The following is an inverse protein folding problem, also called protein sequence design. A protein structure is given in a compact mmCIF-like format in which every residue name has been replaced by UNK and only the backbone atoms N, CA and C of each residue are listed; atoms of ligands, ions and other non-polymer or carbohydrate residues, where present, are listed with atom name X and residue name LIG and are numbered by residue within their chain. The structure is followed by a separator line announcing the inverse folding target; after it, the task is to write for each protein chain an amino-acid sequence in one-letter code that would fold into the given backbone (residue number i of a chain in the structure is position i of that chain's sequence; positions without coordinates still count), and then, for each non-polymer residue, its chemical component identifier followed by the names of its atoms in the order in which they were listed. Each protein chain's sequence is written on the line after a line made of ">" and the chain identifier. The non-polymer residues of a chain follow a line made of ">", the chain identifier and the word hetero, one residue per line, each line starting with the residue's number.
data_IF_309181644669
#
_entry.id   IF_309181644669
#
_cell.length_a   1.000
_cell.length_b   1.000
_cell.length_c   1.000
_cell.angle_alpha   90.00
_cell.angle_beta   90.00
_cell.angle_gamma   90.00
#
_symmetry.space_group_name_H-M   'P 1'
#
loop_
_entity.id
_entity.type
_entity.pdbx_description
1 polymer ?
#
# COMPACT_ATOMS: atom_id res chain seq x y z
N UNK A 1 -1.60 6.23 10.80
CA UNK A 1 -0.93 5.33 11.29
C UNK A 1 -1.07 4.73 9.65
N UNK A 2 0.38 4.43 9.39
CA UNK A 2 0.79 3.77 8.39
C UNK A 2 1.20 2.05 8.58
N UNK A 3 0.56 1.26 8.04
CA UNK A 3 0.61 -0.37 7.71
C UNK A 3 1.46 -0.77 6.64
N UNK A 4 2.22 -1.44 6.67
CA UNK A 4 3.38 -2.41 5.58
C UNK A 4 2.29 -3.23 5.59
N UNK A 5 2.11 -3.80 3.84
CA UNK A 5 2.02 -4.96 3.68
C UNK A 5 2.88 -5.62 2.87
N UNK A 6 3.38 -7.16 3.29
CA UNK A 6 3.97 -7.79 2.43
C UNK A 6 3.49 -9.06 2.03
N UNK A 7 4.24 -9.95 1.39
CA UNK A 7 4.44 -11.10 1.34
C UNK A 7 5.45 -11.85 1.90
N UNK A 8 6.27 -11.16 2.04
CA UNK A 8 7.46 -11.81 2.89
C UNK A 8 7.70 -12.12 4.07
N UNK A 9 8.27 -13.20 4.74
CA UNK A 9 8.03 -13.47 5.96
C UNK A 9 8.35 -13.01 7.02
N UNK A 10 7.55 -13.03 8.04
CA UNK A 10 7.24 -12.30 9.10
C UNK A 10 8.71 -11.24 9.68
N UNK A 11 9.92 -12.26 9.65
CA UNK A 11 11.26 -11.98 10.49
C UNK A 11 11.40 -10.40 9.77
N UNK A 12 11.43 -10.89 8.20
CA UNK A 12 12.09 -9.98 7.29
C UNK A 12 10.91 -8.69 6.96
N UNK A 13 9.75 -8.80 7.63
CA UNK A 13 8.77 -8.22 7.29
C UNK A 13 9.31 -6.77 8.68
N UNK A 14 9.00 -7.47 9.63
CA UNK A 14 9.51 -7.04 11.14
C UNK A 14 10.58 -5.79 11.24
N UNK A 15 12.36 -6.46 10.50
CA UNK A 15 12.98 -5.50 10.39
C UNK A 15 12.99 -4.74 9.23
N UNK A 16 11.99 -4.57 8.20
CA UNK A 16 11.90 -3.33 7.29
C UNK A 16 10.60 -2.51 7.69
N UNK A 17 9.83 -3.12 8.58
CA UNK A 17 8.78 -2.17 9.09
C UNK A 17 10.03 -1.54 10.25
N UNK A 18 10.84 -2.32 11.07
CA UNK A 18 11.20 -1.08 11.57
C UNK A 18 12.24 -0.52 11.51
N UNK A 19 12.83 -0.26 10.51
CA UNK A 19 13.98 0.39 9.86
C UNK A 19 12.82 1.71 8.85
N UNK A 20 11.88 1.48 8.67
CA UNK A 20 10.98 2.01 7.27
C UNK A 20 9.95 3.08 9.01
N UNK A 21 10.37 3.00 10.19
CA UNK A 21 9.07 3.31 10.81
C UNK A 21 7.83 3.48 10.97
N UNK A 22 7.18 2.45 10.79
CA UNK A 22 6.13 1.89 9.80
C UNK A 22 5.42 1.72 11.62
N UNK A 23 3.94 1.86 11.37
CA UNK A 23 3.14 1.87 12.91
C UNK A 23 2.99 0.18 13.33
N UNK A 24 3.16 -0.37 12.06
CA UNK A 24 2.05 -1.99 11.91
C UNK A 24 2.65 -2.48 10.92
N UNK A 25 2.64 -3.95 10.60
CA UNK A 25 2.85 -5.16 9.58
C UNK A 25 2.01 -6.27 9.61
N UNK A 26 1.85 -6.23 8.14
CA UNK A 26 1.20 -7.69 7.77
C UNK A 26 1.73 -8.17 7.01
N UNK A 27 2.57 -9.07 7.57
CA UNK A 27 3.71 -10.25 6.59
C UNK A 27 2.37 -11.29 5.83
N UNK A 28 3.34 -11.67 4.91
CA UNK A 28 2.60 -13.30 4.19
C UNK A 28 1.36 -12.96 3.62
N UNK A 29 0.88 -11.81 3.44
CA UNK A 29 0.16 -11.36 2.93
C UNK A 29 -0.92 -11.93 1.54
N UNK A 30 -1.72 -12.44 1.82
CA UNK A 30 -2.69 -12.76 0.34
C UNK A 30 -3.00 -11.61 -0.39
N UNK A 31 -3.27 -11.34 -1.30
CA UNK A 31 -4.38 -10.24 -2.07
C UNK A 31 -5.68 -10.30 -1.44
N UNK A 32 -6.13 -11.39 -0.66
CA UNK A 32 -7.40 -11.22 -0.01
C UNK A 32 -7.24 -10.77 1.22
N UNK A 33 -6.48 -10.73 1.85
CA UNK A 33 -6.10 -10.76 2.94
C UNK A 33 -6.02 -8.80 3.11
N UNK A 34 -5.19 -8.36 1.98
CA UNK A 34 -5.06 -6.65 1.37
C UNK A 34 -6.71 -5.86 1.77
N UNK A 35 -7.18 -6.57 0.81
CA UNK A 35 -8.33 -6.39 0.34
C UNK A 35 -9.45 -6.26 1.70
N UNK A 36 -9.71 -7.17 2.91
CA UNK A 36 -9.94 -7.22 3.97
C UNK A 36 -9.24 -5.81 4.82
N UNK A 37 -7.73 -5.41 4.65
CA UNK A 37 -7.38 -4.36 5.40
C UNK A 37 -8.00 -3.22 5.34
N UNK A 38 -8.22 -2.93 3.80
CA UNK A 38 -8.73 -1.71 3.10
C UNK A 38 -10.22 -1.65 3.86
N UNK A 39 -10.69 -2.47 3.44
CA UNK A 39 -12.24 -2.54 3.42
C UNK A 39 -12.92 -2.50 5.17
N UNK A 40 -11.99 -2.91 6.26
CA UNK A 40 -12.27 -2.96 7.17
C UNK A 40 -12.29 -1.88 8.06
N UNK A 41 -10.31 -0.69 7.28
CA UNK A 41 -10.10 0.35 7.99
C UNK A 41 -11.70 1.82 7.30
N UNK A 42 -11.62 0.91 5.99
CA UNK A 42 -12.93 1.76 5.31
C UNK A 42 -14.44 1.85 6.19
N UNK A 43 -14.59 0.54 6.73
CA UNK A 43 -15.88 0.54 7.53
C UNK A 43 -15.91 1.19 9.07
N UNK A 44 -14.40 1.63 9.18
CA UNK A 44 -14.17 2.13 10.68
C UNK A 44 -14.59 3.90 10.05
N UNK A 45 -14.86 4.00 9.00
CA UNK A 45 -14.86 5.43 8.86
C UNK A 45 -13.43 6.48 8.42
N UNK A 46 -12.69 5.37 8.15
CA UNK A 46 -11.26 6.17 7.51
C UNK A 46 -10.88 6.33 6.25
N UNK A 47 -10.07 7.07 5.62
CA UNK A 47 -9.89 7.20 4.69
C UNK A 47 -8.58 6.42 4.47
N UNK A 48 -8.43 5.44 3.40
CA UNK A 48 -7.11 4.36 3.18
C UNK A 48 -6.70 4.92 1.60
N UNK A 49 -5.13 5.01 1.80
CA UNK A 49 -4.24 5.02 0.78
C UNK A 49 -3.73 4.45 0.85
N UNK A 50 -3.54 3.62 -0.30
CA UNK A 50 -2.60 2.19 -0.70
C UNK A 50 -1.76 2.88 -1.65
N UNK A 51 -0.23 2.17 -1.39
CA UNK A 51 0.98 2.37 -2.68
C UNK A 51 0.97 0.97 -2.65
N UNK A 52 1.26 0.50 -4.45
CA UNK A 52 1.92 -0.93 -5.10
C UNK A 52 2.25 -0.45 -6.08
N UNK A 53 3.24 -1.54 -6.38
CA UNK A 53 3.84 -1.80 -7.73
C UNK A 53 3.54 -2.89 -8.22
N UNK A 54 3.02 -4.01 -7.98
CA UNK A 54 2.41 -4.92 -8.60
C UNK A 54 1.44 -5.32 -9.15
N UNK A 55 0.65 -5.94 -10.18
CA UNK A 55 -0.51 -6.09 -10.68
C UNK A 55 -1.36 -7.00 -9.72
N UNK A 56 -0.57 -8.22 -8.42
CA UNK A 56 -1.52 -8.31 -7.34
C UNK A 56 -2.00 -7.10 -6.66
N UNK A 57 -1.44 -5.94 -6.61
CA UNK A 57 -1.68 -4.85 -5.71
C UNK A 57 -3.10 -4.33 -6.45
N UNK A 58 -2.90 -4.37 -7.86
CA UNK A 58 -4.46 -3.46 -8.97
C UNK A 58 -5.57 -3.74 -7.93
N UNK A 59 -6.07 -4.83 -7.53
CA UNK A 59 -7.62 -4.77 -7.12
C UNK A 59 -7.23 -4.32 -5.55
N UNK A 60 -6.54 -4.06 -5.04
CA UNK A 60 -6.13 -3.10 -3.69
C UNK A 60 -6.62 -1.80 -4.01
N UNK A 61 -5.02 -0.95 -4.46
CA UNK A 61 -5.31 0.19 -5.17
C UNK A 61 -6.91 0.80 -5.78
N UNK A 62 -7.22 0.28 -6.58
CA UNK A 62 -8.71 0.18 -6.78
C UNK A 62 -9.59 0.46 -5.88
N UNK A 63 -9.15 -0.37 -4.56
CA UNK A 63 -10.71 -0.54 -3.47
C UNK A 63 -9.85 0.54 -2.75
N UNK A 64 -8.78 0.86 -2.60
CA UNK A 64 -8.45 2.18 -1.69
C UNK A 64 -8.99 3.47 -1.99
N UNK A 65 -8.93 4.77 -1.29
CA UNK A 65 -9.76 6.18 -1.56
C UNK A 65 -8.56 6.80 -2.37
N UNK A 66 -7.42 6.06 -2.12
CA UNK A 66 -6.17 6.92 -3.25
C UNK A 66 -5.68 5.63 -3.44
N UNK A 67 -5.52 5.11 -4.36
CA UNK A 67 -4.01 4.16 -4.87
C UNK A 67 -3.35 5.34 -5.59
N UNK A 68 -2.14 4.78 -4.97
CA UNK A 68 -0.85 5.14 -5.72
C UNK A 68 0.10 3.83 -6.24
N UNK A 69 0.21 4.15 -7.62
CA UNK A 69 1.09 3.34 -8.10
C UNK A 69 2.40 3.51 -8.84
N UNK A 70 2.99 2.81 -8.41
CA UNK A 70 4.85 3.44 -8.96
C UNK A 70 4.73 2.86 -10.13
N UNK A 71 5.87 4.10 -10.30
CA UNK A 71 6.34 4.08 -11.51
C UNK A 71 7.00 2.98 -12.46
N UNK A 72 7.79 1.90 -11.61
CA UNK A 72 8.52 0.83 -12.11
C UNK A 72 7.00 -0.50 -12.33
N UNK A 73 5.98 -0.03 -11.60
CA UNK A 73 4.78 -0.76 -11.33
C UNK A 73 4.33 -1.61 -12.63
N UNK A 74 3.59 -2.62 -12.61
CA UNK A 74 2.93 -2.68 -13.85
C UNK A 74 1.56 -2.18 -14.70
N UNK A 75 1.42 -2.61 -15.92
CA UNK A 75 0.67 -1.67 -16.50
C UNK A 75 -1.09 -1.83 -15.63
N UNK A 76 -1.69 -2.89 -15.03
CA UNK A 76 -2.23 -3.27 -14.64
C UNK A 76 -2.87 -2.51 -13.34
N UNK A 77 -1.46 -1.82 -12.65
CA UNK A 77 -1.60 -1.62 -11.50
C UNK A 77 -1.43 0.06 -11.64
N UNK A 78 -0.92 0.30 -13.12
CA UNK A 78 -1.30 2.30 -13.53
C UNK A 78 -2.30 2.15 -13.56
N UNK A 79 -3.17 1.60 -14.48
CA UNK A 79 -4.54 1.53 -14.96
C UNK A 79 -5.69 1.38 -13.06
N UNK A 80 -5.35 0.91 -12.24
CA UNK A 80 -6.30 0.55 -10.91
C UNK A 80 -6.01 1.42 -10.20
N UNK A 81 -4.64 2.57 -10.19
CA UNK A 81 -4.08 3.42 -9.59
C UNK A 81 -4.59 4.80 -9.73
N UNK A 82 -5.32 5.65 -8.29
CA UNK A 82 -5.61 6.91 -9.51
C UNK A 82 -4.39 7.88 -9.11
N UNK A 83 -3.09 7.89 -8.73
CA UNK A 83 -2.00 8.22 -8.92
C UNK A 83 -0.93 7.83 -9.28
N UNK A 84 0.07 8.07 -10.38
CA UNK A 84 1.18 7.28 -10.43
C UNK A 84 2.45 8.40 -9.85
N UNK A 85 3.40 7.58 -8.78
CA UNK A 85 4.19 7.97 -8.26
C UNK A 85 5.70 8.04 -9.62
N UNK A 86 6.02 9.13 -10.18
CA UNK A 86 7.12 8.84 -11.28
C UNK A 86 8.35 8.29 -10.48
N UNK A 87 8.57 8.50 -8.91
CA UNK A 87 10.06 8.46 -8.23
C UNK A 87 10.03 7.08 -8.04
N UNK A 88 8.97 6.40 -7.62
CA UNK A 88 8.84 5.43 -7.29
C UNK A 88 9.54 5.29 -5.78
N UNK A 89 9.30 5.78 -4.33
CA UNK A 89 9.51 6.35 -3.54
C UNK A 89 8.57 6.39 -2.73
N UNK A 90 8.73 5.48 -1.86
CA UNK A 90 6.85 5.38 -0.72
C UNK A 90 6.61 6.24 0.33
N UNK A 91 8.32 7.40 0.28
CA UNK A 91 8.38 8.09 1.33
C UNK A 91 7.72 9.48 1.05
N UNK A 92 7.54 9.88 -0.53
CA UNK A 92 6.85 10.88 -0.83
C UNK A 92 5.34 10.83 -0.68
N UNK A 93 4.93 9.77 -0.15
CA UNK A 93 3.77 9.20 0.19
C UNK A 93 3.24 10.51 1.34
N UNK A 94 4.42 10.72 2.36
CA UNK A 94 3.83 11.78 3.33
C UNK A 94 4.11 12.83 3.36
N UNK A 95 4.90 13.67 2.30
CA UNK A 95 4.31 14.74 1.66
C UNK A 95 3.09 15.42 1.01
N UNK A 96 2.42 14.32 0.16
CA UNK A 96 1.37 14.52 0.20
C UNK A 96 0.16 14.90 0.98
N UNK A 97 0.26 14.53 1.71
CA UNK A 97 -0.82 14.70 3.08
C UNK A 97 -0.60 15.78 3.28
N UNK A 98 0.13 16.73 3.87
CA UNK A 98 0.48 18.01 4.39
C UNK A 98 -0.64 19.19 3.56
N UNK A 99 -1.26 19.07 2.62
CA UNK A 99 -1.65 19.97 1.85
C UNK A 99 -3.51 20.15 2.49
#
# INVERSE_FOLDING_TARGET
>A
RTVMITGDNPMTAAAIAAEAGVDDFLAQATPEDKLKLIRDEQAKGKLVAMCGDGTNDAPALAQADVGVAMNTGTVAAREAGNMVDLDSDPTKLIEIVEI
#
